data_IF_211556163807
#
_entry.id   IF_211556163807
#
_cell.length_a   1.000
_cell.length_b   1.000
_cell.length_c   1.000
_cell.angle_alpha   90.00
_cell.angle_beta   90.00
_cell.angle_gamma   90.00
#
_symmetry.space_group_name_H-M   'P 1'
#
loop_
_entity.id
_entity.type
_entity.pdbx_description
1 polymer ?
#
# COMPACT_ATOMS: atom_id res chain seq x y z
N UNK A 1 62.20 33.49 15.31
CA UNK A 1 62.12 31.90 16.04
C UNK A 1 60.45 32.18 16.42
N UNK A 2 59.62 30.83 16.11
CA UNK A 2 58.19 30.73 17.23
C UNK A 2 57.09 31.60 15.88
N UNK A 3 56.57 30.49 15.28
CA UNK A 3 55.35 30.43 14.31
C UNK A 3 54.11 30.04 15.39
N UNK A 4 53.28 30.92 15.33
CA UNK A 4 52.23 30.38 16.10
C UNK A 4 51.06 29.81 14.45
N UNK A 5 50.57 28.70 14.77
CA UNK A 5 49.88 28.09 14.27
C UNK A 5 48.31 28.29 15.10
N UNK A 6 47.24 28.77 13.82
CA UNK A 6 45.65 28.69 14.04
C UNK A 6 44.85 28.23 13.57
N UNK A 7 44.94 26.48 13.91
CA UNK A 7 43.99 26.02 12.83
C UNK A 7 42.34 26.65 13.05
N UNK A 8 42.09 26.93 11.89
CA UNK A 8 40.46 26.54 11.76
C UNK A 8 40.18 25.06 10.86
N UNK A 9 39.53 24.28 11.98
CA UNK A 9 39.23 23.00 11.58
C UNK A 9 37.44 23.71 11.11
N UNK A 10 37.24 22.61 9.56
CA UNK A 10 36.29 22.82 9.17
C UNK A 10 35.58 21.98 9.07
N UNK A 11 34.91 21.40 10.44
CA UNK A 11 33.94 20.86 10.39
C UNK A 11 32.74 20.80 9.57
N UNK A 12 32.33 20.70 8.28
CA UNK A 12 31.22 20.37 7.34
C UNK A 12 30.51 19.41 7.83
N UNK A 13 29.57 19.01 8.51
CA UNK A 13 28.42 18.00 9.40
C UNK A 13 28.15 17.46 7.60
N UNK A 14 28.37 16.56 7.75
CA UNK A 14 27.84 15.49 6.71
C UNK A 14 26.35 15.47 7.81
N UNK A 15 25.40 15.87 6.79
CA UNK A 15 23.88 15.27 7.08
C UNK A 15 23.96 13.83 6.14
N UNK A 16 23.78 12.80 7.36
CA UNK A 16 23.18 11.53 6.25
C UNK A 16 21.88 11.86 5.64
N UNK A 17 21.38 12.41 4.51
CA UNK A 17 20.36 11.67 3.88
C UNK A 17 20.35 10.52 4.29
N UNK A 18 19.54 10.30 5.49
CA UNK A 18 18.43 9.21 5.57
C UNK A 18 17.54 9.32 4.19
N UNK A 19 18.10 7.95 3.43
CA UNK A 19 17.47 7.14 2.68
C UNK A 19 16.13 6.57 3.02
N UNK A 20 15.34 6.62 4.19
CA UNK A 20 13.99 5.78 4.77
C UNK A 20 13.29 6.27 3.49
N UNK A 21 12.99 4.77 2.79
CA UNK A 21 11.96 4.81 1.69
C UNK A 21 10.82 5.66 2.42
N UNK A 22 10.38 6.51 1.92
CA UNK A 22 8.66 6.46 2.81
C UNK A 22 7.97 5.20 3.07
N UNK A 23 6.94 5.76 4.28
CA UNK A 23 5.92 3.96 4.60
C UNK A 23 5.18 4.27 3.24
N UNK A 24 4.69 3.07 3.10
CA UNK A 24 3.93 2.51 2.11
C UNK A 24 2.56 2.94 2.03
N UNK A 25 2.42 3.53 3.11
CA UNK A 25 1.09 4.14 3.61
C UNK A 25 1.42 5.31 4.30
N UNK A 26 0.87 6.17 4.31
CA UNK A 26 0.55 7.66 4.52
C UNK A 26 -0.54 8.24 4.96
N UNK A 27 -0.98 8.45 6.25
CA UNK A 27 -2.67 9.26 6.42
C UNK A 27 -2.45 10.87 6.18
N UNK A 28 -3.39 11.19 5.23
CA UNK A 28 -3.54 12.84 4.82
C UNK A 28 -4.52 13.20 5.62
N UNK A 29 -4.56 14.68 6.31
CA UNK A 29 -5.43 15.28 7.48
C UNK A 29 -6.79 15.28 7.01
N UNK A 30 -6.97 14.67 5.53
CA UNK A 30 -8.36 14.08 5.25
C UNK A 30 -8.95 13.10 5.29
N UNK A 31 -8.67 12.03 6.03
CA UNK A 31 -8.39 10.73 6.40
C UNK A 31 -8.26 9.84 5.59
N UNK A 32 -7.75 9.88 4.02
CA UNK A 32 -7.38 9.28 3.14
C UNK A 32 -6.15 8.87 3.16
N UNK A 33 -5.94 7.40 2.51
CA UNK A 33 -4.59 6.74 2.55
C UNK A 33 -3.53 7.46 1.02
N UNK A 34 -2.58 7.53 1.07
CA UNK A 34 -1.92 7.53 0.28
C UNK A 34 -1.32 6.12 -0.07
N UNK A 35 -1.47 4.74 -0.82
CA UNK A 35 -0.91 4.12 -1.58
C UNK A 35 0.41 3.85 -2.26
N UNK A 36 1.53 3.81 -1.71
CA UNK A 36 2.48 4.01 -2.62
C UNK A 36 3.70 2.75 -2.79
N UNK A 37 2.54 1.77 -2.96
CA UNK A 37 3.20 0.04 -2.73
C UNK A 37 2.06 -0.70 -3.52
N UNK A 38 2.17 -1.72 -4.13
CA UNK A 38 0.83 -2.59 -4.04
C UNK A 38 0.66 -3.31 -2.69
N UNK A 39 -0.43 -3.71 -2.50
CA UNK A 39 -1.66 -4.77 -1.45
C UNK A 39 -0.38 -6.42 -1.58
N UNK A 40 -0.29 -6.42 -0.75
CA UNK A 40 0.22 -7.74 0.07
C UNK A 40 -0.01 -8.40 1.51
N UNK A 41 -0.59 -9.60 0.93
CA UNK A 41 -1.20 -10.36 2.31
C UNK A 41 0.78 -10.95 2.92
N UNK A 42 1.49 -10.95 2.12
CA UNK A 42 2.85 -11.29 2.72
C UNK A 42 3.22 -10.09 3.49
N UNK A 43 4.32 -9.96 4.04
CA UNK A 43 5.05 -8.82 4.93
C UNK A 43 6.34 -8.89 3.97
N UNK A 44 6.46 -8.12 2.79
CA UNK A 44 7.37 -8.01 2.25
C UNK A 44 8.03 -6.63 1.86
N UNK A 45 9.22 -6.45 1.48
CA UNK A 45 9.35 -5.16 1.57
C UNK A 45 8.94 -4.28 0.33
N UNK A 46 8.88 -3.30 0.33
CA UNK A 46 7.85 -2.25 -0.99
C UNK A 46 6.56 -2.76 -1.52
N UNK A 47 5.77 -3.23 -0.44
CA UNK A 47 4.71 -3.58 -0.71
C UNK A 47 3.81 -3.21 1.17
N UNK A 48 2.62 -2.36 0.58
CA UNK A 48 1.36 -2.29 1.82
C UNK A 48 0.97 -3.83 1.73
N UNK A 49 1.36 -3.89 3.67
CA UNK A 49 0.82 -5.11 4.35
C UNK A 49 -0.38 -5.22 4.32
N UNK A 50 -1.41 -5.66 4.35
CA UNK A 50 -2.57 -6.33 4.53
C UNK A 50 -2.79 -7.70 5.07
N UNK A 51 -3.38 -8.15 6.13
CA UNK A 51 -3.66 -9.09 6.79
C UNK A 51 -4.74 -10.71 5.99
N UNK A 52 -4.37 -11.49 6.48
CA UNK A 52 -5.31 -12.86 5.82
C UNK A 52 -6.45 -12.31 6.00
N UNK A 53 -7.63 -12.88 5.29
CA UNK A 53 -8.89 -12.47 5.84
C UNK A 53 -9.42 -10.93 5.59
N UNK A 54 -8.78 -10.27 5.14
CA UNK A 54 -8.70 -9.05 4.47
C UNK A 54 -10.46 -8.54 3.83
N UNK A 55 -10.92 -8.16 3.54
CA UNK A 55 -11.97 -7.01 2.37
C UNK A 55 -11.98 -6.08 1.61
N UNK A 56 -11.61 -5.98 0.64
CA UNK A 56 -11.41 -4.77 -0.08
C UNK A 56 -12.92 -4.61 -0.97
N UNK A 57 -13.26 -3.14 -0.86
CA UNK A 57 -14.12 -2.37 -1.91
C UNK A 57 -13.20 -1.19 -2.41
N UNK A 58 -13.85 -2.13 -3.89
CA UNK A 58 -13.78 -0.86 -4.97
C UNK A 58 -14.75 -0.28 -5.14
N UNK A 59 -14.68 1.02 -5.32
CA UNK A 59 -16.45 2.13 -5.27
C UNK A 59 -15.64 2.42 -6.76
N UNK A 60 -17.18 2.60 -7.47
CA UNK A 60 -17.22 3.24 -9.41
C UNK A 60 -16.96 4.51 -9.10
N UNK A 61 -16.63 5.44 -7.98
CA UNK A 61 -15.94 6.42 -7.66
C UNK A 61 -14.05 6.80 -7.39
N UNK A 62 -14.13 5.44 -8.00
CA UNK A 62 -12.57 5.44 -7.17
C UNK A 62 -11.76 5.80 -6.28
N UNK A 63 -12.53 5.33 -5.11
CA UNK A 63 -12.55 4.93 -3.55
C UNK A 63 -11.98 3.78 -3.63
N UNK A 64 -10.89 3.53 -2.93
CA UNK A 64 -10.78 1.84 -1.85
C UNK A 64 -11.01 1.78 -0.72
N UNK A 65 -11.48 1.13 0.09
CA UNK A 65 -11.73 0.92 1.45
C UNK A 65 -11.31 -0.73 1.79
N UNK A 66 -10.02 -0.95 2.55
CA UNK A 66 -9.74 -1.85 3.05
C UNK A 66 -10.27 -2.02 5.04
N UNK A 67 -10.46 -3.61 4.95
CA UNK A 67 -10.98 -3.88 6.40
C UNK A 67 -10.00 -4.86 6.23
N UNK A 68 -9.85 -5.49 7.66
CA UNK A 68 -9.04 -6.32 8.05
C UNK A 68 -10.10 -7.11 8.52
N UNK A 69 -9.29 -8.88 8.64
CA UNK A 69 -10.07 -9.85 9.73
C UNK A 69 -11.15 -9.32 10.36
N UNK A 70 -10.88 -8.45 11.57
CA UNK A 70 -11.86 -8.67 12.23
C UNK A 70 -12.97 -7.65 12.04
N UNK A 71 -13.32 -7.08 10.84
CA UNK A 71 -13.78 -6.14 10.56
C UNK A 71 -13.64 -4.64 10.72
N UNK A 72 -12.66 -4.55 10.88
CA UNK A 72 -11.72 -2.75 11.63
C UNK A 72 -11.71 -2.21 10.13
N UNK A 73 -11.82 -1.54 9.54
CA UNK A 73 -11.17 -0.82 8.81
C UNK A 73 -9.62 -0.23 8.94
N UNK A 74 -8.82 -0.71 8.01
CA UNK A 74 -7.74 -0.55 7.81
C UNK A 74 -7.36 1.05 7.76
N UNK A 75 -7.95 0.44 6.28
CA UNK A 75 -7.33 2.23 5.17
C UNK A 75 -8.60 2.81 4.17
N UNK A 76 -8.96 3.77 4.00
CA UNK A 76 -9.76 4.12 2.67
C UNK A 76 -8.62 5.00 1.54
N UNK A 77 -8.11 5.14 0.52
CA UNK A 77 -7.38 5.37 -0.34
C UNK A 77 -8.39 5.98 -1.58
N UNK A 78 -7.61 7.18 -2.21
CA UNK A 78 -8.19 7.61 -3.40
C UNK A 78 -7.47 6.57 -4.32
N UNK A 79 -8.45 5.94 -5.24
CA UNK A 79 -7.15 5.62 -6.87
C UNK A 79 -6.60 6.23 -7.07
N UNK A 80 -6.96 7.32 -7.64
CA UNK A 80 -6.36 8.82 -8.06
C UNK A 80 -4.95 9.47 -7.42
N UNK A 81 -4.90 9.25 -6.70
CA UNK A 81 -3.76 9.50 -5.49
C UNK A 81 -2.92 8.18 -5.12
N UNK A 82 -3.09 7.05 -5.41
CA UNK A 82 -2.05 5.90 -5.11
C UNK A 82 -0.88 6.09 -6.47
N UNK A 83 0.22 5.38 -5.81
CA UNK A 83 1.28 5.30 -7.18
C UNK A 83 0.29 4.61 -8.27
N UNK A 84 1.22 4.60 -9.32
CA UNK A 84 0.52 3.94 -10.29
C UNK A 84 1.73 3.03 -10.49
N UNK A 85 1.39 1.87 -10.36
CA UNK A 85 2.13 0.10 -10.55
C UNK A 85 2.18 -0.16 -12.19
N UNK A 86 2.96 -1.20 -12.55
CA UNK A 86 2.75 -2.09 -14.01
C UNK A 86 2.30 -3.19 -13.49
N UNK A 87 1.28 -3.63 -13.74
CA UNK A 87 1.13 -5.00 -13.89
C UNK A 87 0.87 -5.76 -15.03
N UNK A 88 0.81 -7.25 -15.49
CA UNK A 88 0.26 -7.74 -16.40
C UNK A 88 -1.34 -6.94 -17.00
N UNK A 89 -1.12 -6.28 -18.22
CA UNK A 89 -2.31 -5.46 -18.59
C UNK A 89 -2.38 -4.23 -18.72
N UNK A 90 -0.91 -3.54 -18.01
CA UNK A 90 -0.80 -1.96 -18.35
C UNK A 90 -0.69 -1.39 -16.31
N UNK A 91 -0.46 -0.39 -16.48
CA UNK A 91 -0.22 0.43 -15.03
C UNK A 91 -1.79 0.24 -14.36
N UNK A 92 -1.51 0.66 -13.29
CA UNK A 92 -2.80 0.17 -12.40
C UNK A 92 -2.67 1.43 -11.01
N UNK A 93 -3.56 1.74 -10.23
CA UNK A 93 -3.14 2.28 -8.91
C UNK A 93 -2.68 0.95 -8.21
N UNK A 94 -1.77 1.44 -7.05
CA UNK A 94 -1.68 0.28 -6.16
C UNK A 94 -2.43 -0.57 -5.71
N UNK A 95 -3.54 0.39 -5.18
CA UNK A 95 -4.96 -0.05 -4.39
C UNK A 95 -5.58 -1.27 -5.40
N UNK A 96 -5.21 -1.61 -6.26
CA UNK A 96 -5.69 -2.68 -7.11
C UNK A 96 -4.90 -3.59 -7.59
N UNK A 97 -3.79 -3.68 -7.33
CA UNK A 97 -2.37 -4.42 -7.68
C UNK A 97 -2.26 -5.53 -5.98
N UNK A 98 -2.47 -7.04 -6.30
CA UNK A 98 -2.58 -7.37 -5.19
C UNK A 98 -1.10 -8.48 -5.35
N UNK A 99 -0.36 -8.65 -4.11
CA UNK A 99 0.23 -9.92 -4.20
C UNK A 99 0.12 -10.72 -2.73
N UNK A 100 -0.28 -12.15 -3.87
CA UNK A 100 -0.45 -12.70 -2.85
C UNK A 100 0.04 -14.38 -2.77
N UNK A 101 0.12 -15.01 -1.63
CA UNK A 101 0.75 -16.20 -1.74
C UNK A 101 0.67 -17.27 -3.05
N UNK A 102 1.85 -17.85 -3.14
CA UNK A 102 2.65 -18.81 -4.28
C UNK A 102 1.16 -20.18 -3.85
N UNK A 103 0.65 -20.69 -4.90
CA UNK A 103 -0.45 -21.50 -4.75
C UNK A 103 -1.91 -21.20 -4.50
N UNK A 104 -1.94 -19.90 -4.35
CA UNK A 104 -3.71 -19.65 -4.29
C UNK A 104 -4.64 -19.95 -5.43
N UNK A 105 -5.68 -19.65 -5.28
CA UNK A 105 -7.05 -19.96 -6.36
C UNK A 105 -7.67 -18.84 -5.81
N UNK A 106 -7.94 -18.68 -7.37
CA UNK A 106 -8.52 -17.24 -7.36
C UNK A 106 -9.92 -17.65 -7.98
N UNK A 107 -11.31 -17.32 -7.28
CA UNK A 107 -12.46 -17.53 -7.81
C UNK A 107 -13.18 -16.31 -7.94
N UNK A 108 -14.34 -15.84 -9.05
CA UNK A 108 -14.39 -14.94 -9.37
C UNK A 108 -15.91 -15.18 -9.45
N UNK A 109 -17.30 -14.31 -9.21
CA UNK A 109 -18.63 -14.43 -9.10
C UNK A 109 -18.88 -13.24 -9.20
N UNK A 110 -19.78 -12.68 -10.10
CA UNK A 110 -20.82 -10.99 -9.44
C UNK A 110 -19.82 -10.33 -8.98
N UNK A 111 -18.80 -9.95 -9.69
CA UNK A 111 -18.21 -8.59 -9.27
C UNK A 111 -17.35 -8.59 -7.84
N UNK A 112 -17.39 -10.06 -7.52
CA UNK A 112 -16.44 -10.50 -6.39
C UNK A 112 -15.35 -11.06 -6.53
N UNK A 113 -14.58 -11.27 -6.14
CA UNK A 113 -13.18 -11.81 -6.69
C UNK A 113 -13.09 -12.42 -5.13
N UNK A 114 -13.03 -13.87 -4.87
CA UNK A 114 -12.16 -14.51 -3.83
C UNK A 114 -10.94 -15.19 -4.05
N UNK A 115 -9.94 -15.37 -2.85
CA UNK A 115 -8.50 -15.56 -3.34
C UNK A 115 -8.78 -16.53 -1.87
N UNK A 116 -8.28 -18.25 -2.06
CA UNK A 116 -8.12 -18.91 -1.30
C UNK A 116 -6.50 -19.33 -1.02
N UNK A 117 -6.15 -19.58 -0.22
CA UNK A 117 -4.62 -20.64 0.06
C UNK A 117 -4.85 -21.94 0.90
N UNK A 118 -4.67 -23.28 0.13
CA UNK A 118 -5.57 -24.01 0.28
C UNK A 118 -7.20 -24.08 0.52
N UNK A 119 -7.62 -24.45 1.56
CA UNK A 119 -9.21 -24.32 1.97
C UNK A 119 -9.28 -22.26 2.63
N UNK A 120 -8.51 -22.30 2.72
CA UNK A 120 -8.96 -21.03 3.76
C UNK A 120 -8.75 -19.34 2.84
N UNK A 121 -10.23 -19.00 3.11
CA UNK A 121 -10.40 -17.39 2.47
C UNK A 121 -9.48 -15.95 3.02
N UNK A 122 -8.68 -16.08 2.15
CA UNK A 122 -7.87 -14.96 2.67
C UNK A 122 -7.83 -13.52 2.28
N UNK A 123 -7.94 -13.14 1.05
CA UNK A 123 -8.78 -12.09 0.76
C UNK A 123 -10.10 -12.14 -0.36
N UNK A 124 -10.78 -11.47 -0.21
CA UNK A 124 -11.68 -10.59 -0.90
C UNK A 124 -11.88 -9.30 -1.36
N UNK A 125 -12.42 -9.33 -2.54
CA UNK A 125 -12.08 -8.35 -3.38
C UNK A 125 -13.48 -8.20 -4.05
N UNK A 126 -14.63 -6.76 -4.30
CA UNK A 126 -15.34 -6.53 -3.97
C UNK A 126 -15.40 -5.26 -4.88
N UNK A 127 -16.29 -5.40 -5.92
CA UNK A 127 -16.42 -4.05 -7.16
C UNK A 127 -17.84 -3.87 -6.49
N UNK A 128 -18.19 -2.62 -6.52
CA UNK A 128 -19.02 -1.74 -6.15
C UNK A 128 -19.69 -0.85 -7.28
N UNK A 129 -20.94 -1.08 -7.47
CA UNK A 129 -21.18 -0.05 -8.88
C UNK A 129 -22.03 1.09 -8.36
N UNK A 130 -22.26 1.70 -6.87
CA UNK A 130 -22.54 2.83 -6.17
C UNK A 130 -21.30 3.28 -5.62
N UNK A 131 -21.51 4.91 -5.93
CA UNK A 131 -20.18 5.74 -5.51
C UNK A 131 -20.14 5.58 -3.29
N UNK A 132 -19.10 5.93 -3.34
CA UNK A 132 -18.80 5.16 -1.59
C UNK A 132 -19.15 7.08 -1.06
N UNK A 133 -19.95 6.41 0.74
CA UNK A 133 -21.05 7.37 0.77
C UNK A 133 -19.99 8.27 2.18
N UNK A 134 -19.13 7.47 2.72
CA UNK A 134 -18.53 8.12 4.01
C UNK A 134 -18.91 7.23 5.12
#
# INVERSE_FOLDING_TARGET
>A
MKKLLIGLILVMLLVPVSCAAPAPVTIQDDGFAIITAPLSLNKEANTTHIPHGSVIYHWVNGITEVYGPDNKRLFVARDSEAASVGAPGGFKPATHVYHIPDGSRISEEDGTTKIYLDDALILTVIEKSEDWQG
#
